data_IF_549288920362
#
_entry.id   IF_549288920362
#
_cell.length_a   1.000
_cell.length_b   1.000
_cell.length_c   1.000
_cell.angle_alpha   90.00
_cell.angle_beta   90.00
_cell.angle_gamma   90.00
#
_symmetry.space_group_name_H-M   'P 1'
#
loop_
_entity.id
_entity.type
_entity.pdbx_description
1 polymer ?
#
# COMPACT_ATOMS: atom_id res chain seq x y z
N UNK A 1 -13.85 3.47 16.61
CA UNK A 1 -12.93 3.96 15.69
C UNK A 1 -11.43 3.95 15.51
N UNK A 2 -10.48 2.81 15.28
CA UNK A 2 -9.07 3.07 15.43
C UNK A 2 -8.81 4.16 13.84
N UNK A 3 -8.13 4.77 13.99
CA UNK A 3 -7.22 5.22 12.60
C UNK A 3 -5.97 5.18 12.98
N UNK A 4 -4.77 4.75 12.13
CA UNK A 4 -3.58 4.82 11.95
C UNK A 4 -2.90 5.79 11.35
N UNK A 5 -2.04 6.40 12.45
CA UNK A 5 -1.36 8.23 11.92
C UNK A 5 0.04 7.35 11.71
N UNK A 6 0.69 7.96 11.32
CA UNK A 6 2.17 8.45 10.90
C UNK A 6 3.15 9.71 11.84
N UNK A 7 3.75 8.77 12.63
CA UNK A 7 5.00 9.81 13.39
C UNK A 7 5.91 9.45 13.47
N UNK A 8 7.00 10.39 12.92
CA UNK A 8 8.58 10.30 12.89
C UNK A 8 8.52 8.58 11.73
N UNK A 9 9.59 7.76 12.64
CA UNK A 9 9.97 6.28 12.94
C UNK A 9 8.60 5.35 13.54
N UNK A 10 7.32 6.02 14.27
CA UNK A 10 6.82 5.44 14.91
C UNK A 10 5.38 5.08 14.32
N UNK A 11 4.92 4.45 14.00
CA UNK A 11 3.67 4.45 13.96
C UNK A 11 2.41 3.95 14.93
N UNK A 12 1.36 4.93 15.13
CA UNK A 12 0.35 5.07 15.79
C UNK A 12 -0.96 4.91 15.80
N UNK A 13 -1.84 3.82 16.49
CA UNK A 13 -3.05 3.70 16.67
C UNK A 13 -3.98 4.97 17.43
N UNK A 14 -4.77 5.58 16.93
CA UNK A 14 -5.59 6.45 17.74
C UNK A 14 -7.40 5.79 17.66
N UNK A 15 -7.71 6.13 18.66
CA UNK A 15 -9.18 5.51 19.28
C UNK A 15 -9.95 6.05 18.24
N UNK A 16 -9.89 7.44 18.00
CA UNK A 16 -10.73 8.57 16.60
C UNK A 16 -9.96 9.38 15.80
N UNK A 17 -10.20 9.89 14.92
CA UNK A 17 -9.80 10.79 13.99
C UNK A 17 -9.65 12.45 14.60
N UNK A 18 -10.88 12.32 15.86
CA UNK A 18 -11.08 13.84 16.35
C UNK A 18 -9.68 13.64 18.06
N UNK A 19 -9.61 12.45 18.28
CA UNK A 19 -8.63 12.68 19.50
C UNK A 19 -7.28 12.42 19.23
N UNK A 20 -6.41 13.05 20.16
CA UNK A 20 -4.81 12.43 19.89
C UNK A 20 -4.38 11.88 20.57
N UNK A 21 -5.01 11.01 21.19
CA UNK A 21 -4.63 10.01 22.74
C UNK A 21 -4.27 8.79 21.67
N UNK A 22 -2.57 8.41 21.66
CA UNK A 22 -2.27 7.13 21.17
C UNK A 22 -2.79 6.02 22.11
N UNK A 23 -3.46 5.06 21.91
CA UNK A 23 -3.57 3.81 21.95
C UNK A 23 -2.73 2.70 21.70
N UNK A 24 -1.78 2.67 20.75
CA UNK A 24 -0.98 1.64 20.36
C UNK A 24 -0.11 2.25 19.59
N UNK A 25 1.24 2.36 19.66
CA UNK A 25 2.74 2.57 18.89
C UNK A 25 3.39 1.44 18.62
N UNK A 26 3.88 1.34 18.10
CA UNK A 26 5.05 -0.08 17.47
C UNK A 26 6.52 0.91 17.23
N UNK A 27 8.14 0.37 16.97
CA UNK A 27 8.83 0.71 16.77
C UNK A 27 10.40 -0.13 16.84
N UNK A 28 10.90 -0.30 15.49
CA UNK A 28 11.58 -1.17 14.90
C UNK A 28 12.76 -1.36 16.45
N UNK A 29 13.27 -0.24 16.89
CA UNK A 29 14.12 -0.64 18.35
C UNK A 29 13.87 -1.33 19.29
N UNK A 30 13.11 -0.88 19.87
CA UNK A 30 12.06 -2.14 20.75
C UNK A 30 12.01 -3.45 20.64
N UNK A 31 11.48 -3.18 18.62
CA UNK A 31 11.27 -4.80 18.07
C UNK A 31 12.33 -5.42 18.20
N UNK A 32 13.48 -4.69 18.27
CA UNK A 32 14.71 -5.93 18.12
C UNK A 32 15.20 -6.08 16.95
N UNK A 33 14.32 -5.10 15.69
CA UNK A 33 15.22 -5.02 14.57
C UNK A 33 16.73 -5.27 14.52
N UNK A 34 17.24 -5.75 13.85
CA UNK A 34 19.20 -5.41 13.72
C UNK A 34 19.47 -4.05 13.29
N UNK A 35 20.16 -3.56 14.41
CA UNK A 35 20.69 -2.36 14.19
C UNK A 35 20.87 -1.58 12.64
N UNK A 36 21.41 -2.57 11.54
CA UNK A 36 21.73 -2.28 10.20
C UNK A 36 20.19 -2.17 9.47
N UNK A 37 19.45 -2.57 10.32
CA UNK A 37 18.08 -2.61 9.00
C UNK A 37 16.85 -1.23 10.11
N UNK A 38 17.98 -0.95 10.71
CA UNK A 38 16.35 0.07 11.30
C UNK A 38 16.30 0.92 10.64
N UNK A 39 17.26 1.34 10.24
CA UNK A 39 17.30 2.32 8.99
C UNK A 39 16.04 2.50 7.84
N UNK A 40 15.92 1.23 7.86
CA UNK A 40 14.66 0.85 6.57
C UNK A 40 13.54 1.55 6.89
N UNK A 41 12.93 1.70 8.09
CA UNK A 41 12.15 1.69 8.42
C UNK A 41 11.77 3.81 9.02
N UNK A 42 12.75 4.32 8.59
CA UNK A 42 12.41 5.78 8.36
C UNK A 42 10.95 6.56 7.89
N UNK A 43 10.66 7.49 7.99
CA UNK A 43 9.66 7.77 7.07
C UNK A 43 8.40 6.69 6.47
N UNK A 44 7.86 6.54 7.25
CA UNK A 44 6.37 5.93 7.08
C UNK A 44 5.65 5.79 6.45
N UNK A 45 5.20 5.00 4.85
CA UNK A 45 4.88 5.99 3.96
C UNK A 45 3.18 5.47 3.56
N UNK A 46 3.54 3.98 4.01
CA UNK A 46 1.92 3.61 4.24
C UNK A 46 1.46 2.73 5.55
N UNK A 47 0.46 2.61 6.01
CA UNK A 47 -0.06 1.72 7.08
C UNK A 47 -1.40 1.31 7.12
N UNK A 48 -2.01 -0.48 6.53
CA UNK A 48 -3.18 -0.71 6.56
C UNK A 48 -3.55 -1.58 7.25
N UNK A 49 -4.22 -1.86 8.24
CA UNK A 49 -4.52 -3.17 9.08
C UNK A 49 -5.21 -4.43 8.12
N UNK A 50 -4.45 -5.54 8.28
CA UNK A 50 -5.10 -6.64 7.59
C UNK A 50 -5.16 -7.78 8.69
N UNK A 51 -5.61 -8.79 8.38
CA UNK A 51 -6.38 -9.90 8.99
C UNK A 51 -7.54 -9.37 9.58
N UNK A 52 -8.50 -9.10 9.30
CA UNK A 52 -9.46 -8.57 10.34
C UNK A 52 -8.85 -7.98 11.67
N UNK A 53 -8.26 -6.86 11.10
CA UNK A 53 -7.64 -5.82 11.99
C UNK A 53 -6.51 -6.59 13.28
N UNK A 54 -6.40 -7.65 13.31
CA UNK A 54 -5.03 -8.71 13.97
C UNK A 54 -4.40 -8.03 13.75
N UNK A 55 -3.46 -7.44 12.43
CA UNK A 55 -1.80 -7.42 12.18
C UNK A 55 -2.04 -5.67 11.69
N UNK A 56 -0.74 -5.46 11.59
CA UNK A 56 -0.50 -3.64 10.70
C UNK A 56 0.11 -4.46 9.34
N UNK A 57 -0.11 -4.16 8.65
CA UNK A 57 1.16 -4.35 7.12
C UNK A 57 1.17 -2.75 6.62
N UNK A 58 2.60 -2.15 6.83
CA UNK A 58 3.24 -1.05 6.71
C UNK A 58 4.36 -1.36 5.61
N UNK A 59 4.59 -0.54 5.02
CA UNK A 59 5.84 0.61 4.35
C UNK A 59 6.31 1.44 5.11
N UNK A 60 7.72 1.97 4.68
CA UNK A 60 8.63 2.79 4.96
C UNK A 60 9.63 3.36 3.90
N UNK A 61 9.54 4.63 3.11
CA UNK A 61 10.24 5.55 2.55
C UNK A 61 12.00 4.81 2.34
N UNK A 62 12.42 4.69 3.58
CA UNK A 62 13.80 4.20 4.06
C UNK A 62 13.93 2.70 3.40
N UNK A 63 12.71 2.26 3.02
CA UNK A 63 12.84 0.64 2.25
C UNK A 63 12.24 -0.85 2.91
N UNK A 64 11.54 -0.37 5.01
CA UNK A 64 10.82 -1.69 4.61
C UNK A 64 9.61 -2.18 4.42
N UNK A 65 9.39 -2.99 4.60
CA UNK A 65 7.87 -3.58 4.44
C UNK A 65 7.73 -4.41 5.81
N UNK A 66 6.64 -3.99 6.25
CA UNK A 66 6.76 -4.87 7.82
C UNK A 66 5.32 -5.54 8.19
N UNK A 67 5.10 -6.69 8.19
CA UNK A 67 3.96 -7.57 8.98
C UNK A 67 3.65 -7.90 10.77
N UNK A 68 3.56 -6.77 11.55
CA UNK A 68 3.24 -6.50 12.90
C UNK A 68 1.94 -6.89 13.65
N UNK A 69 1.85 -7.56 14.93
CA UNK A 69 0.78 -8.49 14.92
C UNK A 69 0.67 -7.22 16.20
N UNK A 70 -0.92 -6.93 16.35
CA UNK A 70 -1.35 -5.86 16.94
C UNK A 70 -1.54 -5.95 18.51
N UNK A 71 -1.66 -7.16 18.49
CA UNK A 71 -1.82 -7.74 20.40
C UNK A 71 -0.71 -7.71 21.40
N UNK A 72 0.49 -8.16 20.84
CA UNK A 72 1.57 -8.34 21.80
C UNK A 72 2.84 -7.45 20.74
N UNK A 73 2.37 -6.24 20.13
CA UNK A 73 3.60 -5.69 18.95
C UNK A 73 4.33 -6.46 18.47
N UNK A 74 4.33 -8.01 18.21
CA UNK A 74 5.33 -8.60 17.41
C UNK A 74 5.72 -8.24 16.23
N UNK A 75 6.35 -8.46 15.87
CA UNK A 75 7.11 -8.40 14.35
C UNK A 75 7.09 -9.79 13.98
N UNK A 76 6.13 -10.03 12.87
CA UNK A 76 5.86 -11.29 12.38
C UNK A 76 6.33 -11.52 10.96
N UNK A 77 6.59 -10.22 9.92
CA UNK A 77 8.21 -10.64 9.45
C UNK A 77 8.17 -9.08 9.09
N UNK A 78 9.63 -8.69 8.08
CA UNK A 78 9.99 -7.92 7.33
C UNK A 78 11.09 -7.89 6.20
N UNK A 79 11.02 -7.11 5.27
CA UNK A 79 11.66 -7.30 4.28
C UNK A 79 12.28 -5.79 3.91
N UNK A 80 13.60 -5.83 2.78
CA UNK A 80 13.81 -4.59 2.53
C UNK A 80 13.27 -4.35 1.01
N UNK A 81 12.63 -3.74 0.52
CA UNK A 81 11.90 -3.73 -0.94
C UNK A 81 12.37 -2.79 -1.95
N UNK A 82 13.65 -2.09 -1.31
CA UNK A 82 14.43 -1.29 -2.03
C UNK A 82 14.40 0.41 -1.28
N UNK A 83 13.97 1.20 -2.46
CA UNK A 83 13.88 2.68 -2.07
C UNK A 83 12.69 3.34 -2.75
N UNK A 84 12.28 3.87 -1.75
CA UNK A 84 11.02 4.87 -1.40
C UNK A 84 9.47 3.70 -2.36
N UNK A 85 9.78 2.43 -0.83
CA UNK A 85 8.03 1.64 -1.24
C UNK A 85 7.15 2.36 -0.72
N UNK A 86 6.00 2.88 -1.17
CA UNK A 86 5.18 3.42 -1.23
C UNK A 86 3.22 2.88 -0.76
N UNK A 87 3.93 1.29 -1.14
CA UNK A 87 2.57 0.94 -0.93
C UNK A 87 2.96 -0.70 -0.44
N UNK A 88 2.24 -1.33 0.03
CA UNK A 88 2.39 -3.26 0.24
C UNK A 88 0.74 -3.86 0.23
N UNK A 89 0.38 -5.02 -0.48
CA UNK A 89 -0.82 -5.63 -0.22
C UNK A 89 -0.20 -7.12 -0.17
N UNK A 90 -1.58 -7.70 0.51
CA UNK A 90 -1.40 -9.24 1.12
C UNK A 90 -2.30 -9.87 0.09
N UNK A 91 -1.26 -11.07 -0.63
CA UNK A 91 -1.64 -11.77 -1.51
C UNK A 91 -2.77 -12.89 -1.05
N UNK A 92 -3.58 -13.73 -1.87
CA UNK A 92 -4.53 -14.72 -1.28
C UNK A 92 -3.70 -16.08 0.08
N UNK A 93 -2.37 -16.01 -0.57
CA UNK A 93 -1.73 -17.30 0.21
C UNK A 93 -1.08 -16.58 1.34
N UNK A 94 -1.20 -15.05 1.62
CA UNK A 94 -0.55 -14.61 2.92
C UNK A 94 0.55 -14.04 2.61
N UNK A 95 1.57 -13.81 1.34
CA UNK A 95 2.75 -12.91 1.03
C UNK A 95 2.40 -11.91 0.73
N UNK A 96 3.24 -11.31 0.50
CA UNK A 96 3.36 -9.54 0.74
C UNK A 96 3.98 -9.14 -0.89
N UNK A 97 3.20 -8.31 -1.38
CA UNK A 97 3.53 -7.61 -2.73
C UNK A 97 4.03 -5.88 -2.39
N UNK A 98 4.74 -5.73 -2.61
CA UNK A 98 4.98 -4.56 -2.11
C UNK A 98 5.27 -3.35 -3.69
N UNK A 99 4.67 -1.88 -3.39
CA UNK A 99 5.23 -1.13 -4.94
C UNK A 99 6.23 -0.28 -4.31
N UNK A 100 7.59 -0.11 -5.28
CA UNK A 100 8.75 1.25 -5.20
C UNK A 100 8.62 2.16 -6.19
N UNK A 101 8.69 3.38 -5.88
CA UNK A 101 8.72 4.20 -6.58
C UNK A 101 10.00 4.89 -7.70
N UNK A 102 10.86 4.73 -6.94
CA UNK A 102 12.44 5.21 -7.23
C UNK A 102 12.87 4.42 -7.92
N UNK A 103 12.89 2.75 -7.38
CA UNK A 103 13.30 1.65 -8.04
C UNK A 103 12.88 1.45 -9.42
N UNK A 104 11.56 1.67 -9.43
CA UNK A 104 10.05 1.60 -10.40
C UNK A 104 10.29 -0.07 -10.51
N UNK A 105 9.64 -0.72 -9.34
CA UNK A 105 9.34 -1.99 -8.96
C UNK A 105 8.12 -2.83 -8.30
N UNK A 106 8.02 -3.31 -8.76
CA UNK A 106 6.70 -4.24 -7.91
C UNK A 106 7.08 -5.67 -7.65
N UNK A 107 7.55 -5.89 -6.13
CA UNK A 107 8.65 -6.84 -5.70
C UNK A 107 7.36 -7.56 -4.69
N UNK A 108 7.54 -8.90 -4.87
CA UNK A 108 6.83 -10.07 -4.02
C UNK A 108 7.85 -10.82 -3.49
N UNK A 109 7.40 -11.52 -1.81
CA UNK A 109 8.19 -11.56 -0.51
C UNK A 109 7.18 -12.89 -0.20
N UNK A 110 7.91 -14.09 0.01
CA UNK A 110 7.49 -14.92 0.81
C UNK A 110 7.63 -14.86 2.20
N UNK A 111 6.33 -14.98 3.05
CA UNK A 111 6.45 -14.57 4.17
C UNK A 111 6.34 -15.72 5.17
N UNK A 112 7.70 -15.62 5.66
CA UNK A 112 8.11 -16.77 6.78
C UNK A 112 8.16 -16.15 8.19
N UNK A 113 7.10 -16.66 9.46
CA UNK A 113 6.92 -15.66 10.21
C UNK A 113 7.91 -16.59 11.41
N UNK A 114 8.86 -17.67 11.10
CA UNK A 114 9.34 -18.17 11.63
C UNK A 114 10.92 -17.63 11.53
N UNK A 115 10.92 -17.23 10.34
CA UNK A 115 12.55 -16.48 9.79
C UNK A 115 12.47 -15.02 10.04
N UNK A 116 11.05 -14.67 10.17
CA UNK A 116 10.62 -13.25 10.01
C UNK A 116 11.32 -12.48 9.31
N UNK A 117 12.38 -12.22 9.05
CA UNK A 117 13.39 -11.74 7.46
C UNK A 117 13.72 -12.94 6.73
N UNK A 118 12.67 -11.46 5.43
CA UNK A 118 12.33 -12.12 3.76
C UNK A 118 13.19 -11.25 3.18
N UNK A 119 13.35 -11.63 2.00
CA UNK A 119 14.52 -11.56 0.90
C UNK A 119 13.15 -11.31 -0.28
N UNK A 120 13.53 -10.53 -1.43
CA UNK A 120 12.45 -10.64 -2.57
C UNK A 120 12.49 -11.89 -3.12
N UNK A 121 11.03 -12.60 -3.64
CA UNK A 121 11.10 -13.73 -4.12
C UNK A 121 10.70 -13.43 -5.81
N UNK A 122 9.98 -11.94 -6.40
CA UNK A 122 9.73 -11.82 -7.56
C UNK A 122 10.00 -10.17 -7.87
N UNK A 123 10.43 -9.79 -8.84
CA UNK A 123 10.56 -8.39 -8.64
C UNK A 123 9.98 -8.55 -10.73
N UNK A 124 8.94 -7.43 -10.62
CA UNK A 124 8.45 -6.90 -12.24
C UNK A 124 8.89 -5.34 -12.53
N UNK A 125 9.69 -5.56 -13.26
CA UNK A 125 9.24 -3.54 -13.40
C UNK A 125 8.41 -2.80 -13.56
N UNK A 126 8.16 -1.69 -13.03
CA UNK A 126 6.85 -1.17 -13.43
C UNK A 126 7.49 0.78 -13.03
N UNK A 127 8.20 1.18 -13.99
CA UNK A 127 8.59 2.76 -13.35
C UNK A 127 7.76 3.47 -12.68
N UNK A 128 8.10 3.95 -11.74
CA UNK A 128 7.81 5.11 -10.53
C UNK A 128 6.01 4.03 -9.54
N UNK A 129 6.49 2.91 -9.70
CA UNK A 129 5.14 2.20 -8.82
C UNK A 129 4.98 2.68 -7.91
N UNK A 130 3.71 3.12 -7.70
CA UNK A 130 2.77 4.03 -6.24
C UNK A 130 2.35 3.51 -5.70
N UNK A 131 1.61 2.20 -5.83
CA UNK A 131 0.44 1.26 -5.10
C UNK A 131 -0.01 -0.17 -5.56
N UNK A 132 0.00 -0.78 -4.69
CA UNK A 132 -0.73 -2.40 -4.86
C UNK A 132 -2.11 -2.53 -4.25
N UNK A 133 -3.08 -2.80 -4.55
CA UNK A 133 -4.03 -3.59 -4.28
C UNK A 133 -5.10 -4.97 -5.09
N UNK A 134 -5.09 -5.61 -4.08
CA UNK A 134 -5.51 -7.08 -4.08
C UNK A 134 -7.32 -7.25 -4.61
N UNK A 135 -7.28 -7.25 -5.38
CA UNK A 135 -8.80 -7.48 -5.61
C UNK A 135 -9.61 -9.34 -5.85
N UNK A 136 -10.27 -9.22 -5.10
CA UNK A 136 -10.25 -10.88 -4.44
C UNK A 136 -11.27 -11.35 -5.37
N UNK A 137 -12.41 -10.43 -6.17
CA UNK A 137 -13.62 -11.12 -6.74
C UNK A 137 -12.72 -11.13 -8.43
N UNK A 138 -11.71 -10.54 -8.42
CA UNK A 138 -10.98 -10.33 -10.11
C UNK A 138 -10.07 -11.28 -9.93
N UNK A 139 -9.47 -11.95 -9.15
CA UNK A 139 -8.21 -12.37 -8.61
C UNK A 139 -7.40 -11.55 -9.59
N UNK A 140 -6.80 -10.42 -9.75
CA UNK A 140 -6.04 -9.61 -10.06
C UNK A 140 -5.27 -8.99 -8.54
N UNK A 141 -3.90 -8.45 -8.98
CA UNK A 141 -3.33 -6.86 -8.53
C UNK A 141 -3.34 -6.32 -9.37
N UNK A 142 -3.91 -4.79 -9.01
CA UNK A 142 -3.96 -3.63 -9.66
C UNK A 142 -2.75 -2.96 -8.63
N UNK A 143 -2.03 -2.23 -9.89
CA UNK A 143 -0.80 -1.29 -9.42
C UNK A 143 -1.37 0.05 -10.15
N UNK A 144 -1.22 1.18 -9.43
CA UNK A 144 -0.46 2.46 -9.95
C UNK A 144 0.77 2.93 -10.44
N UNK A 145 1.26 3.64 -11.34
CA UNK A 145 2.02 4.17 -11.53
C UNK A 145 2.37 5.72 -12.35
N UNK A 146 3.83 6.09 -12.17
CA UNK A 146 3.13 7.24 -13.65
C UNK A 146 4.43 6.74 -14.44
N UNK A 147 4.00 6.94 -15.62
CA UNK A 147 5.21 6.29 -16.91
C UNK A 147 5.71 7.69 -17.67
N UNK A 148 6.19 6.79 -18.65
CA UNK A 148 7.08 7.92 -19.49
C UNK A 148 6.09 9.46 -20.13
N UNK A 149 6.66 10.69 -19.21
CA UNK A 149 5.86 11.83 -19.98
C UNK A 149 5.21 12.41 -18.48
N UNK A 150 5.34 11.54 -17.17
CA UNK A 150 4.69 12.17 -16.19
C UNK A 150 2.84 11.48 -16.00
N UNK A 151 2.69 10.99 -16.74
CA UNK A 151 1.17 10.48 -17.35
C UNK A 151 0.89 9.06 -16.26
N UNK A 152 -0.35 9.66 -15.24
CA UNK A 152 -0.61 8.24 -14.54
C UNK A 152 -1.15 7.05 -15.52
N UNK A 153 -0.91 6.18 -14.81
CA UNK A 153 -1.63 5.03 -15.21
C UNK A 153 -2.47 3.33 -14.43
N UNK A 154 -3.32 3.03 -14.55
CA UNK A 154 -3.08 1.96 -14.03
C UNK A 154 -3.19 0.58 -14.62
N UNK A 155 -2.34 -0.38 -14.03
CA UNK A 155 -2.17 -1.75 -14.56
C UNK A 155 -2.50 -2.62 -14.09
N UNK A 156 -3.01 -3.73 -14.37
CA UNK A 156 -3.10 -5.23 -13.35
C UNK A 156 -2.06 -6.25 -13.81
N UNK A 157 -2.35 -7.37 -12.82
CA UNK A 157 -1.55 -7.74 -13.01
C UNK A 157 -1.72 -9.81 -12.21
N UNK A 158 -1.61 -10.79 -13.60
CA UNK A 158 -2.19 -12.15 -13.02
C UNK A 158 -0.87 -12.60 -10.70
N UNK A 159 -1.47 -12.86 -10.31
CA UNK A 159 -0.76 -14.30 -9.74
C UNK A 159 -0.81 -15.31 -9.63
N UNK A 160 0.71 -16.05 -9.38
CA UNK A 160 0.40 -17.66 -10.25
C UNK A 160 -0.15 -18.66 -8.89
N UNK A 161 -0.41 -17.97 -7.66
CA UNK A 161 -0.71 -18.27 -6.53
C UNK A 161 0.14 -19.43 -5.59
N UNK A 162 1.46 -19.82 -6.20
CA UNK A 162 2.47 -20.79 -5.74
C UNK A 162 3.42 -19.81 -4.37
N UNK A 163 2.76 -20.08 -2.99
CA UNK A 163 3.39 -19.82 -1.97
C UNK A 163 4.48 -19.38 -1.80
N UNK A 164 5.41 -20.71 -2.28
CA UNK A 164 6.88 -20.84 -2.05
C UNK A 164 7.58 -19.81 -3.16
N UNK A 165 7.14 -20.03 -4.51
CA UNK A 165 7.80 -19.10 -6.21
C UNK A 165 6.59 -17.98 -6.40
N UNK A 166 6.64 -17.61 -5.42
CA UNK A 166 5.04 -16.07 -5.92
C UNK A 166 5.72 -15.49 -6.98
N UNK A 167 5.04 -15.41 -8.20
CA UNK A 167 5.33 -14.77 -9.31
C UNK A 167 4.25 -13.74 -9.74
N UNK A 168 4.11 -12.32 -10.11
CA UNK A 168 3.20 -11.43 -10.88
C UNK A 168 3.81 -11.53 -12.16
N UNK A 169 2.53 -12.16 -13.45
CA UNK A 169 2.80 -12.51 -14.39
C UNK A 169 1.35 -11.79 -15.24
N UNK A 170 1.70 -11.80 -15.90
CA UNK A 170 0.71 -10.81 -17.48
C UNK A 170 -0.12 -9.19 -17.36
N UNK A 171 1.14 -8.31 -17.07
CA UNK A 171 1.05 -7.12 -16.75
C UNK A 171 0.54 -6.54 -17.90
N UNK A 172 -0.43 -5.80 -17.47
CA UNK A 172 -1.17 -5.18 -18.95
C UNK A 172 -1.67 -3.59 -17.92
N UNK A 173 -1.48 -2.87 -19.40
CA UNK A 173 -1.53 -1.12 -18.98
C UNK A 173 -3.50 -1.51 -19.33
N UNK A 174 -4.17 -0.84 -18.23
CA UNK A 174 -5.44 -1.33 -18.49
C UNK A 174 -6.09 0.27 -18.36
N UNK A 175 -5.54 1.21 -17.66
CA UNK A 175 -6.36 2.61 -18.04
C UNK A 175 -4.93 3.41 -18.19
N UNK A 176 -5.40 4.83 -18.31
CA UNK A 176 -4.04 6.24 -18.51
C UNK A 176 -4.84 7.22 -18.63
N UNK A 177 -4.10 8.18 -17.77
CA UNK A 177 -5.35 9.26 -17.72
C UNK A 177 -4.41 10.44 -18.43
N UNK A 178 -5.09 11.04 -19.07
CA UNK A 178 -4.66 12.35 -20.39
C UNK A 178 -3.95 13.33 -19.50
N UNK A 179 -4.24 13.57 -18.87
CA UNK A 179 -4.38 15.13 -17.45
C UNK A 179 -4.09 15.19 -16.40
N UNK A 180 -3.73 14.01 -15.88
CA UNK A 180 -3.49 13.47 -14.34
C UNK A 180 -2.16 13.05 -14.47
N UNK A 181 -0.59 13.46 -13.15
CA UNK A 181 -0.07 13.10 -12.88
C UNK A 181 -0.11 12.78 -11.29
N UNK A 182 0.82 12.13 -10.72
CA UNK A 182 0.96 12.04 -9.76
C UNK A 182 -0.14 10.98 -8.33
N UNK A 183 -0.44 10.01 -9.14
CA UNK A 183 -1.06 9.20 -8.21
C UNK A 183 -0.55 8.81 -7.12
N UNK A 184 -1.05 8.75 -6.00
CA UNK A 184 -0.65 8.28 -3.84
C UNK A 184 -1.09 7.75 -3.54
N UNK A 185 -2.66 7.21 -4.15
CA UNK A 185 -3.13 6.19 -3.71
C UNK A 185 -4.05 5.84 -4.14
N UNK A 186 -4.06 4.37 -4.51
CA UNK A 186 -5.46 3.44 -4.62
C UNK A 186 -5.58 2.20 -3.55
N UNK A 187 -6.96 2.31 -3.18
CA UNK A 187 -7.32 1.56 -2.17
C UNK A 187 -8.98 0.86 -2.66
N UNK A 188 -9.35 -0.21 -1.94
CA UNK A 188 -10.55 -0.86 -1.94
C UNK A 188 -11.45 -0.26 -1.69
N UNK A 189 -12.85 0.19 -2.33
CA UNK A 189 -14.11 1.08 -1.99
C UNK A 189 -14.44 -0.12 -0.95
N UNK A 190 -14.47 -0.25 0.42
CA UNK A 190 -15.23 -0.74 1.24
C UNK A 190 -16.67 -0.82 0.93
N UNK A 191 -17.28 -2.30 0.93
CA UNK A 191 -18.75 -2.72 0.22
C UNK A 191 -19.24 -2.32 -1.03
N UNK A 192 -18.58 -1.96 -1.79
CA UNK A 192 -18.37 -1.75 -2.97
C UNK A 192 -17.25 -2.97 -3.93
N UNK A 193 -17.77 -3.92 -4.04
CA UNK A 193 -17.26 -5.19 -5.12
C UNK A 193 -16.36 -4.21 -6.24
N UNK A 194 -15.05 -4.80 -7.08
CA UNK A 194 -14.46 -4.29 -7.83
C UNK A 194 -14.34 -2.68 -8.06
N UNK A 195 -14.31 -1.85 -7.00
CA UNK A 195 -14.59 -0.61 -6.65
C UNK A 195 -13.25 0.06 -6.56
N UNK A 196 -12.16 0.93 -6.66
CA UNK A 196 -11.16 1.23 -6.35
C UNK A 196 -11.22 2.84 -6.16
N UNK A 197 -10.89 3.03 -4.83
CA UNK A 197 -10.35 4.66 -4.83
C UNK A 197 -8.88 4.95 -5.13
N UNK A 198 -8.99 6.23 -5.83
CA UNK A 198 -7.51 6.55 -6.39
C UNK A 198 -7.17 8.19 -6.34
N UNK A 199 -6.48 8.15 -6.03
CA UNK A 199 -6.17 9.84 -5.71
C UNK A 199 -5.03 10.30 -6.60
N UNK A 200 -5.01 11.52 -7.43
CA UNK A 200 -4.01 12.14 -8.22
C UNK A 200 -3.51 13.46 -7.67
N UNK A 201 -3.11 14.33 -8.67
CA UNK A 201 -2.82 15.66 -8.05
C UNK A 201 -3.94 16.53 -8.02
N UNK A 202 -4.58 16.57 -9.04
CA UNK A 202 -5.56 17.36 -9.07
C UNK A 202 -7.13 16.90 -8.29
N UNK A 203 -7.49 15.73 -8.57
CA UNK A 203 -8.61 15.39 -7.75
C UNK A 203 -9.14 13.54 -7.23
N UNK A 204 -10.10 13.29 -6.54
CA UNK A 204 -9.76 11.92 -6.19
C UNK A 204 -10.68 11.51 -6.89
N UNK A 205 -10.66 10.12 -7.78
CA UNK A 205 -11.55 9.30 -8.43
C UNK A 205 -11.63 7.94 -7.65
N UNK A 206 -12.56 7.11 -8.76
CA UNK A 206 -13.18 6.28 -8.55
C UNK A 206 -13.05 4.76 -9.02
N UNK A 207 -12.75 4.65 -9.38
CA UNK A 207 -12.10 2.69 -10.97
C UNK A 207 -13.20 2.21 -10.40
N UNK A 208 -14.12 1.46 -11.60
CA UNK A 208 -14.91 0.48 -11.72
C UNK A 208 -14.01 -0.64 -12.68
N UNK A 209 -13.61 -1.41 -12.01
CA UNK A 209 -12.66 -2.87 -12.24
C UNK A 209 -13.38 -3.89 -12.48
N UNK A 210 -14.74 -3.99 -12.61
CA UNK A 210 -15.68 -5.23 -13.01
C UNK A 210 -15.69 -5.68 -14.27
N UNK A 211 -14.92 -5.01 -14.86
CA UNK A 211 -14.75 -5.57 -16.90
C UNK A 211 -13.43 -5.40 -17.33
N UNK A 212 -13.25 -5.87 -18.20
CA UNK A 212 -11.61 -5.53 -18.47
C UNK A 212 -10.92 -4.68 -18.97
N UNK A 213 -11.81 -3.74 -19.18
CA UNK A 213 -11.83 -2.47 -19.99
C UNK A 213 -12.11 -0.91 -18.28
N UNK A 214 -11.35 -1.19 -17.48
CA UNK A 214 -12.32 -0.35 -16.19
C UNK A 214 -12.53 0.86 -16.71
N UNK A 215 -13.63 1.87 -16.13
CA UNK A 215 -14.05 3.08 -15.73
C UNK A 215 -13.58 3.88 -14.47
N UNK A 216 -13.78 5.10 -14.88
CA UNK A 216 -13.10 5.94 -14.17
C UNK A 216 -13.61 7.32 -13.73
N UNK A 217 -14.25 7.73 -12.50
CA UNK A 217 -15.13 9.23 -12.33
C UNK A 217 -14.55 9.95 -11.85
N UNK A 218 -14.54 11.03 -11.95
CA UNK A 218 -13.77 11.79 -10.51
C UNK A 218 -15.12 12.15 -9.66
N UNK A 219 -14.59 11.66 -8.15
CA UNK A 219 -15.89 12.23 -7.29
C UNK A 219 -15.55 12.99 -6.47
N UNK A 220 -14.04 13.59 -6.16
CA UNK A 220 -14.08 14.71 -5.59
C UNK A 220 -13.19 16.06 -6.37
N UNK A 221 -13.11 17.30 -6.49
CA UNK A 221 -12.66 18.28 -7.43
C UNK A 221 -11.38 18.78 -6.53
N UNK A 222 -10.48 18.09 -5.52
CA UNK A 222 -9.76 18.05 -4.23
C UNK A 222 -8.01 17.91 -4.74
N UNK A 223 -7.54 19.15 -4.91
CA UNK A 223 -6.36 18.69 -5.19
C UNK A 223 -5.73 18.26 -3.91
N UNK A 224 -4.29 17.83 -4.34
CA UNK A 224 -3.42 17.54 -3.15
C UNK A 224 -3.83 16.41 -2.61
N UNK A 225 -4.69 15.55 -2.64
CA UNK A 225 -5.12 14.46 -1.54
C UNK A 225 -4.38 12.89 -1.56
N UNK A 226 -3.19 12.95 -0.29
CA UNK A 226 -2.63 12.10 -0.21
C UNK A 226 -3.04 10.28 -0.38
N UNK A 227 -4.50 10.41 0.52
CA UNK A 227 -4.82 9.58 0.91
C UNK A 227 -6.11 9.48 1.14
N UNK A 228 -6.93 8.21 0.69
CA UNK A 228 -8.47 7.99 0.90
C UNK A 228 -9.33 6.28 1.36
N UNK A 229 -9.91 6.41 2.31
CA UNK A 229 -10.35 5.54 2.10
C UNK A 229 -11.94 5.67 2.81
N UNK A 230 -12.78 4.53 2.67
CA UNK A 230 -13.58 5.02 3.18
C UNK A 230 -13.92 5.10 5.11
N UNK A 231 -14.34 5.73 5.43
CA UNK A 231 -15.04 5.80 7.16
C UNK A 231 -16.21 5.35 7.25
N UNK A 232 -16.38 5.39 8.33
CA UNK A 232 -17.83 4.71 8.62
C UNK A 232 -19.39 5.53 8.49
N UNK A 233 -18.67 6.77 9.21
CA UNK A 233 -19.51 7.75 8.26
C UNK A 233 -19.34 8.35 6.95
N UNK A 234 -18.35 8.28 6.37
CA UNK A 234 -18.20 8.52 5.00
C UNK A 234 -16.94 8.51 4.44
N UNK A 235 -15.85 9.46 3.64
CA UNK A 235 -14.45 9.11 3.00
C UNK A 235 -13.90 9.96 4.12
N UNK A 236 -12.69 9.11 4.47
CA UNK A 236 -11.92 9.49 4.75
C UNK A 236 -10.42 10.26 4.02
N UNK A 237 -10.03 11.51 4.05
CA UNK A 237 -9.08 11.87 3.00
C UNK A 237 -8.03 12.50 3.89
N UNK A 238 -6.71 12.45 3.41
CA UNK A 238 -5.86 12.53 4.22
C UNK A 238 -5.01 14.14 2.87
N UNK A 239 -5.17 14.93 3.21
CA UNK A 239 -4.23 16.38 2.34
C UNK A 239 -3.35 16.74 3.98
N UNK A 240 -1.88 16.47 3.23
CA UNK A 240 -0.81 17.14 3.93
C UNK A 240 -1.33 18.85 4.01
N UNK A 241 -0.88 19.33 5.36
CA UNK A 241 -0.56 20.62 5.34
C UNK A 241 0.65 21.03 4.91
N UNK A 242 0.83 22.09 3.67
CA UNK A 242 2.16 22.54 3.41
C UNK A 242 2.59 23.03 4.80
N UNK A 243 3.81 22.70 5.14
CA UNK A 243 5.05 23.42 6.10
C UNK A 243 5.60 24.35 5.45
#
# INVERSE_FOLDING_TARGET
EMSASLVGSEMCIRDSANTQQNIWSWDPYTAKVPAAHQRWFVNPSEVKPVYNRRYILMTASGGAVALIRIADHKLMFYGNCGQNPHSAELLPDGNIVTAESKSGEINTFVVDTVKVFGVKANTVKLGNAHNVVWNKTRNYLYASATIKGGVTALFRFKYNGDRMKPKLTNQKRIYTFENESGGHDLFPVYGEADKLWFTATSAVYKFDVSTETPTCEKVFDLPGIKSVCNGPQGVLMLKPTEE
#
